data_IF_307955711063
#
_entry.id   IF_307955711063
#
_cell.length_a   1.000
_cell.length_b   1.000
_cell.length_c   1.000
_cell.angle_alpha   90.00
_cell.angle_beta   90.00
_cell.angle_gamma   90.00
#
_symmetry.space_group_name_H-M   'P 1'
#
loop_
_entity.id
_entity.type
_entity.pdbx_description
1 polymer ?
#
# COMPACT_ATOMS: atom_id res chain seq x y z
N UNK A 1 6.89 22.39 -6.17
CA UNK A 1 7.60 20.82 -5.78
C UNK A 1 7.46 20.74 -4.32
N UNK A 2 6.53 19.62 -4.43
CA UNK A 2 6.43 19.03 -3.13
C UNK A 2 7.57 18.19 -2.64
N UNK A 3 8.00 18.34 -1.28
CA UNK A 3 9.57 17.26 -0.96
C UNK A 3 8.77 17.41 0.65
N UNK A 4 9.64 18.08 1.47
CA UNK A 4 9.66 18.41 3.09
C UNK A 4 8.76 19.51 3.18
N UNK A 5 7.96 18.94 4.29
CA UNK A 5 7.16 20.37 4.41
C UNK A 5 6.96 19.53 6.07
N UNK A 6 6.55 20.47 7.36
CA UNK A 6 5.85 19.99 8.49
C UNK A 6 4.87 19.05 8.52
N UNK A 7 3.69 19.14 7.57
CA UNK A 7 2.87 18.17 7.53
C UNK A 7 3.14 16.55 7.43
N UNK A 8 4.37 16.38 5.87
CA UNK A 8 4.49 15.51 5.36
C UNK A 8 5.93 14.90 6.84
N UNK A 9 6.79 16.35 7.42
CA UNK A 9 6.99 15.16 8.93
C UNK A 9 6.51 14.88 9.84
N UNK A 10 5.74 15.19 9.81
CA UNK A 10 4.18 14.81 10.81
C UNK A 10 3.89 13.67 10.57
N UNK A 11 3.66 13.56 9.21
CA UNK A 11 2.98 12.10 8.75
C UNK A 11 4.43 11.22 9.20
N UNK A 12 5.87 10.79 8.93
CA UNK A 12 6.49 10.26 8.99
C UNK A 12 6.51 10.17 10.57
N UNK A 13 7.04 11.16 11.59
CA UNK A 13 6.61 10.46 12.99
C UNK A 13 5.22 10.22 13.45
N UNK A 14 4.47 10.20 12.81
CA UNK A 14 2.41 9.33 13.21
C UNK A 14 3.17 7.84 12.60
N UNK A 15 3.65 7.56 11.50
CA UNK A 15 3.78 5.95 10.35
C UNK A 15 4.79 5.69 11.59
N UNK A 16 6.06 6.26 11.65
CA UNK A 16 7.25 5.67 12.81
C UNK A 16 6.29 5.21 14.01
N UNK A 17 5.88 5.74 14.67
CA UNK A 17 5.02 5.46 16.27
C UNK A 17 4.09 4.56 16.37
N UNK A 18 3.52 4.19 14.87
CA UNK A 18 2.35 3.29 14.59
C UNK A 18 2.87 2.29 14.32
N UNK A 19 4.08 2.12 13.55
CA UNK A 19 4.70 0.76 13.05
C UNK A 19 6.08 0.92 13.79
N UNK A 20 6.19 1.26 15.01
CA UNK A 20 7.34 1.47 15.93
C UNK A 20 7.85 -0.62 15.86
N UNK A 21 7.25 -1.60 16.20
CA UNK A 21 7.50 -2.81 16.25
C UNK A 21 7.66 -3.42 15.40
N UNK A 22 7.03 -2.91 13.93
CA UNK A 22 6.81 -3.77 12.39
C UNK A 22 8.08 -3.98 11.95
N UNK A 23 8.10 -4.74 11.59
CA UNK A 23 9.61 -5.25 10.16
C UNK A 23 8.95 -5.65 9.35
N UNK A 24 9.83 -5.38 7.68
CA UNK A 24 9.32 -6.14 6.81
C UNK A 24 9.16 -7.35 6.62
N UNK A 25 8.50 -8.07 5.98
CA UNK A 25 8.39 -9.56 5.98
C UNK A 25 9.47 -10.21 5.13
N UNK A 26 10.13 -11.28 6.16
CA UNK A 26 11.33 -12.20 5.60
C UNK A 26 12.56 -11.15 5.85
N UNK A 27 12.67 -9.77 6.30
CA UNK A 27 13.43 -8.96 6.76
C UNK A 27 14.12 -8.42 8.15
N UNK A 28 15.06 -7.95 8.30
CA UNK A 28 15.09 -7.23 9.74
C UNK A 28 14.49 -5.26 9.48
N UNK A 29 14.46 -5.14 8.73
CA UNK A 29 14.15 -3.79 7.81
C UNK A 29 13.06 -3.06 8.67
N UNK A 30 13.23 -1.78 9.68
CA UNK A 30 12.07 -1.30 10.15
C UNK A 30 10.67 -1.07 8.64
N UNK A 31 9.32 -1.29 9.46
CA UNK A 31 8.05 -0.98 8.28
C UNK A 31 8.19 0.33 7.75
N UNK A 32 8.94 1.35 8.20
CA UNK A 32 8.65 2.41 8.14
C UNK A 32 9.68 2.96 6.61
N UNK A 33 10.30 1.59 6.52
CA UNK A 33 10.85 2.06 4.67
C UNK A 33 10.13 1.47 3.97
N UNK A 34 9.04 1.08 4.10
CA UNK A 34 7.30 0.74 2.98
C UNK A 34 7.20 2.20 2.88
N UNK A 35 6.78 2.81 3.59
CA UNK A 35 5.60 3.91 3.37
C UNK A 35 6.78 4.84 2.93
N UNK A 36 7.81 5.36 3.71
CA UNK A 36 9.05 5.97 2.91
C UNK A 36 9.24 6.07 1.38
N UNK A 37 9.58 5.15 0.96
CA UNK A 37 9.51 4.59 -0.59
C UNK A 37 8.23 5.03 -1.49
N UNK A 38 7.17 4.59 -0.69
CA UNK A 38 6.05 4.60 -1.46
C UNK A 38 5.97 6.57 -1.27
N UNK A 39 6.20 7.20 -0.55
CA UNK A 39 5.91 8.76 -0.43
C UNK A 39 7.46 9.33 -1.53
N UNK A 40 8.21 8.68 -1.89
CA UNK A 40 9.32 9.15 -2.65
C UNK A 40 8.71 8.92 -4.27
N UNK A 41 8.47 7.77 -4.49
CA UNK A 41 7.75 7.37 -5.66
C UNK A 41 6.62 8.48 -5.45
N UNK A 42 5.56 8.66 -4.99
CA UNK A 42 4.36 9.63 -5.10
C UNK A 42 5.51 11.03 -5.74
N UNK A 43 6.39 11.53 -4.61
CA UNK A 43 7.13 12.80 -4.73
C UNK A 43 7.68 12.74 -6.33
N UNK A 44 8.44 11.69 -6.93
CA UNK A 44 8.92 11.74 -8.01
C UNK A 44 8.10 11.86 -9.48
N UNK A 45 6.58 11.56 -8.88
CA UNK A 45 5.66 11.92 -9.85
C UNK A 45 4.91 12.97 -9.55
N UNK A 46 5.32 14.08 -8.58
CA UNK A 46 5.07 14.95 -8.69
C UNK A 46 3.41 15.34 -7.69
N UNK A 47 2.96 14.16 -7.16
CA UNK A 47 2.14 14.12 -6.48
C UNK A 47 1.76 15.64 -5.32
N UNK A 48 0.68 15.75 -5.00
CA UNK A 48 0.72 16.65 -4.37
C UNK A 48 0.28 16.58 -2.80
N UNK A 49 0.40 17.05 -1.76
CA UNK A 49 1.07 16.65 -0.45
C UNK A 49 0.31 15.83 0.45
N UNK A 50 -1.31 15.92 0.09
CA UNK A 50 -2.33 15.00 0.71
C UNK A 50 -2.34 13.56 0.22
N UNK A 51 -1.99 13.83 -0.76
CA UNK A 51 -1.55 12.27 -1.76
C UNK A 51 -0.49 11.15 -1.02
N UNK A 52 0.56 12.10 -0.62
CA UNK A 52 2.32 11.96 -0.29
C UNK A 52 1.79 11.61 0.89
N UNK A 53 0.86 12.25 1.72
CA UNK A 53 0.77 11.90 2.91
C UNK A 53 -0.31 10.61 3.55
N UNK A 54 -1.28 10.37 2.48
CA UNK A 54 -1.95 9.31 2.35
C UNK A 54 -1.24 8.23 2.05
N UNK A 55 -0.43 8.14 1.20
CA UNK A 55 0.69 7.31 1.25
C UNK A 55 1.77 7.03 1.65
N UNK A 56 1.99 7.76 2.88
CA UNK A 56 2.81 7.78 4.45
C UNK A 56 1.91 6.98 5.26
N UNK A 57 0.80 7.04 5.25
CA UNK A 57 0.01 6.71 6.68
C UNK A 57 -0.57 5.18 6.02
N UNK A 58 -1.15 5.18 4.51
CA UNK A 58 -1.73 4.08 4.03
C UNK A 58 -1.75 2.52 4.47
N UNK A 59 -1.09 1.97 5.32
CA UNK A 59 -1.05 0.76 6.03
C UNK A 59 -1.50 0.89 7.28
N UNK A 60 -1.59 2.30 8.37
CA UNK A 60 -1.66 2.43 9.74
C UNK A 60 -2.54 1.60 10.02
N UNK A 61 -3.86 2.24 9.22
CA UNK A 61 -4.93 1.09 9.75
C UNK A 61 -5.34 -0.20 9.40
N UNK A 62 -4.47 -0.87 8.60
CA UNK A 62 -4.62 -1.73 8.23
C UNK A 62 -3.76 -2.92 8.87
N UNK A 63 -2.84 -2.18 9.38
CA UNK A 63 -1.82 -2.86 10.08
C UNK A 63 -1.28 -2.71 11.86
N UNK A 64 -1.96 -1.74 12.01
CA UNK A 64 -1.79 -0.78 12.87
C UNK A 64 -2.51 -0.86 14.26
N UNK A 65 -3.45 -1.67 14.18
CA UNK A 65 -5.13 -2.24 15.00
C UNK A 65 -4.27 -2.94 16.15
N UNK A 66 -4.42 -2.52 16.91
CA UNK A 66 -3.84 -3.64 18.35
C UNK A 66 -4.49 -3.05 19.71
N UNK A 67 -4.61 -3.66 20.96
CA UNK A 67 -5.12 -3.11 22.22
C UNK A 67 -4.76 -1.80 22.46
N UNK A 68 -5.65 -0.79 22.67
CA UNK A 68 -5.03 0.58 23.09
C UNK A 68 -4.79 1.12 22.08
N UNK A 69 -5.64 0.95 20.49
CA UNK A 69 -5.57 1.66 19.55
C UNK A 69 -6.31 0.73 18.05
N UNK A 70 -7.74 1.19 18.22
CA UNK A 70 -8.79 0.48 17.70
C UNK A 70 -9.04 1.30 16.21
N UNK A 71 -9.78 1.02 15.11
CA UNK A 71 -9.63 0.99 14.01
C UNK A 71 -10.29 2.95 14.15
N UNK A 72 -11.32 2.88 15.21
CA UNK A 72 -11.74 4.06 15.00
C UNK A 72 -10.70 4.85 15.51
N UNK A 73 -10.38 4.91 16.69
CA UNK A 73 -9.33 5.76 17.19
C UNK A 73 -8.21 6.80 16.19
N UNK A 74 -7.62 5.22 15.13
CA UNK A 74 -6.61 5.84 14.66
C UNK A 74 -7.25 6.66 13.04
N UNK A 75 -8.89 6.27 12.34
CA UNK A 75 -9.27 7.05 11.70
C UNK A 75 -9.50 8.28 12.03
N UNK A 76 -9.67 8.97 13.50
CA UNK A 76 -10.34 10.08 13.90
C UNK A 76 -8.61 10.73 14.19
N UNK A 77 -7.50 10.16 14.46
CA UNK A 77 -6.58 10.51 14.28
C UNK A 77 -5.87 11.01 13.06
N UNK A 78 -6.29 10.26 12.36
CA UNK A 78 -5.69 10.88 10.36
C UNK A 78 -6.74 11.80 10.19
N UNK A 79 -7.85 11.68 10.58
CA UNK A 79 -8.54 12.75 10.13
C UNK A 79 -8.48 14.08 10.68
N UNK A 80 -7.83 14.38 12.27
CA UNK A 80 -8.32 15.44 12.91
C UNK A 80 -6.62 16.01 12.56
N UNK A 81 -5.58 15.50 12.60
CA UNK A 81 -4.16 15.70 12.28
C UNK A 81 -3.91 15.91 10.58
N UNK A 82 -4.51 15.30 9.66
CA UNK A 82 -3.83 15.42 8.42
C UNK A 82 -5.46 16.12 6.98
N UNK A 83 -6.84 15.99 7.75
CA UNK A 83 -7.58 16.11 7.17
C UNK A 83 -8.52 14.76 6.40
N UNK A 84 -9.79 15.32 6.28
CA UNK A 84 -10.72 13.85 5.99
C UNK A 84 -10.33 13.63 4.31
N UNK A 85 -9.93 14.00 3.60
CA UNK A 85 -9.36 13.87 2.00
C UNK A 85 -8.48 12.61 2.09
N UNK A 86 -7.73 13.20 3.32
CA UNK A 86 -6.09 12.18 3.45
C UNK A 86 -7.10 11.10 4.39
N UNK A 87 -7.66 10.54 5.13
CA UNK A 87 -8.55 9.69 5.90
C UNK A 87 -8.92 8.77 4.48
N UNK A 88 -9.57 9.30 4.01
CA UNK A 88 -10.96 8.79 2.70
C UNK A 88 -9.72 8.01 1.86
N UNK A 89 -8.47 9.09 1.49
CA UNK A 89 -7.80 8.31 0.91
C UNK A 89 -7.18 6.80 1.40
N UNK A 90 -6.91 7.10 2.51
CA UNK A 90 -6.34 5.95 3.39
C UNK A 90 -7.33 4.96 3.12
N UNK A 91 -8.58 5.23 3.54
CA UNK A 91 -9.70 4.02 3.54
C UNK A 91 -9.62 3.00 2.19
N UNK A 92 -9.79 3.68 1.22
CA UNK A 92 -9.47 3.63 -0.14
C UNK A 92 -9.28 2.31 -0.35
N UNK A 93 -7.43 2.12 -0.36
CA UNK A 93 -6.58 1.69 -0.34
C UNK A 93 -6.29 0.73 1.14
N UNK A 94 -7.29 0.94 2.12
CA UNK A 94 -6.88 -0.02 3.39
C UNK A 94 -7.82 -1.12 2.67
N UNK A 95 -6.92 -3.12 3.59
CA UNK A 95 -7.99 -3.63 3.27
C UNK A 95 -8.71 -3.76 4.70
N UNK A 96 -10.39 -4.41 4.36
CA UNK A 96 -10.73 -4.29 5.49
C UNK A 96 -10.76 -6.06 5.88
N UNK A 97 -11.22 -6.53 6.92
CA UNK A 97 -10.92 -7.56 7.81
C UNK A 97 -12.64 -7.98 7.80
N UNK A 98 -13.93 -7.04 7.81
CA UNK A 98 -15.47 -7.46 7.81
C UNK A 98 -15.81 -6.60 6.25
N UNK A 99 -17.14 -7.50 6.26
CA UNK A 99 -17.96 -5.93 5.32
C UNK A 99 -18.79 -5.44 6.29
N UNK A 100 -19.38 -4.94 5.34
CA UNK A 100 -20.50 -3.94 6.16
C UNK A 100 -21.48 -4.40 7.10
N UNK A 101 -21.57 -5.54 7.07
CA UNK A 101 -22.54 -6.27 7.88
C UNK A 101 -21.82 -6.92 9.41
N UNK A 102 -20.23 -6.96 9.37
CA UNK A 102 -19.54 -7.14 10.30
C UNK A 102 -19.15 -8.44 10.17
N UNK A 103 -19.36 -8.97 9.36
CA UNK A 103 -19.00 -10.90 9.03
C UNK A 103 -17.56 -10.83 8.25
N UNK A 104 -16.60 -11.55 8.88
CA UNK A 104 -15.07 -11.63 8.31
C UNK A 104 -15.18 -11.77 7.44
N UNK A 105 -14.60 -11.31 6.78
CA UNK A 105 -14.15 -11.70 5.03
C UNK A 105 -12.74 -12.49 4.91
N UNK A 106 -13.17 -13.60 4.10
CA UNK A 106 -12.49 -14.85 3.71
C UNK A 106 -11.09 -13.70 2.67
N UNK A 107 -9.76 -14.29 2.89
CA UNK A 107 -8.49 -13.62 1.94
C UNK A 107 -9.17 -12.87 0.61
N UNK A 108 -9.41 -14.10 -0.45
CA UNK A 108 -10.34 -13.58 -1.52
C UNK A 108 -11.47 -12.53 -1.73
N UNK A 109 -12.24 -12.54 -0.43
CA UNK A 109 -13.37 -11.81 -0.53
C UNK A 109 -12.75 -10.73 -0.60
N UNK A 110 -11.93 -10.64 0.78
CA UNK A 110 -11.15 -8.89 1.23
C UNK A 110 -10.08 -8.40 0.03
N UNK A 111 -10.13 -9.30 -0.93
CA UNK A 111 -9.15 -8.64 -2.18
C UNK A 111 -10.20 -8.08 -3.27
N UNK A 112 -10.94 -9.02 -3.08
CA UNK A 112 -12.44 -8.76 -3.99
C UNK A 112 -12.71 -7.53 -3.42
N UNK A 113 -13.08 -7.27 -2.12
CA UNK A 113 -13.80 -6.26 -2.07
C UNK A 113 -12.69 -4.86 -2.27
N UNK A 114 -11.83 -5.17 -2.23
CA UNK A 114 -10.52 -3.78 -1.88
C UNK A 114 -10.54 -3.68 -3.70
N UNK A 115 -10.78 -4.70 -4.87
CA UNK A 115 -10.72 -4.15 -6.36
C UNK A 115 -12.12 -3.21 -6.03
N UNK A 116 -13.12 -3.81 -5.63
CA UNK A 116 -14.77 -3.16 -5.99
C UNK A 116 -14.57 -1.71 -5.31
N UNK A 117 -14.00 -1.03 -4.12
CA UNK A 117 -13.25 0.28 -3.50
C UNK A 117 -12.79 1.27 -4.56
N UNK A 118 -11.79 0.31 -4.95
CA UNK A 118 -10.55 1.05 -5.66
C UNK A 118 -11.47 1.88 -7.12
N UNK A 119 -12.52 1.13 -7.25
CA UNK A 119 -13.01 1.65 -8.93
C UNK A 119 -14.03 2.91 -7.97
N UNK A 120 -14.45 2.98 -6.94
CA UNK A 120 -15.18 4.29 -6.29
C UNK A 120 -14.53 5.10 -5.65
N UNK A 121 -13.07 4.70 -5.52
CA UNK A 121 -11.95 5.71 -5.03
C UNK A 121 -11.39 6.82 -6.16
N UNK A 122 -11.06 8.01 -5.48
CA UNK A 122 -10.84 8.63 -6.56
C UNK A 122 -9.08 8.67 -6.94
N UNK A 123 -8.61 9.81 -7.73
CA UNK A 123 -7.69 9.57 -7.82
C UNK A 123 -6.25 9.29 -7.50
N UNK A 124 -6.15 10.58 -6.14
CA UNK A 124 -5.33 10.19 -5.13
C UNK A 124 -5.23 8.39 -4.97
N UNK A 125 -6.41 8.04 -4.59
CA UNK A 125 -6.19 6.42 -3.91
C UNK A 125 -5.49 5.61 -4.76
N UNK A 126 -6.04 6.05 -6.69
CA UNK A 126 -5.28 5.02 -7.52
C UNK A 126 -4.03 5.22 -7.52
N UNK A 127 -3.29 6.59 -7.22
CA UNK A 127 -1.83 7.03 -6.97
C UNK A 127 -1.25 6.25 -5.87
N UNK A 128 -1.89 6.02 -5.05
CA UNK A 128 -1.28 5.41 -3.24
C UNK A 128 -1.43 4.06 -4.08
N UNK A 129 -2.45 3.10 -4.16
CA UNK A 129 -2.45 1.83 -4.54
C UNK A 129 -1.25 1.92 -6.02
N UNK A 130 -1.49 2.13 -6.71
CA UNK A 130 -0.15 1.83 -7.77
C UNK A 130 1.60 2.56 -7.29
N UNK A 131 1.54 3.42 -6.14
CA UNK A 131 2.78 3.54 -5.67
C UNK A 131 3.33 2.56 -4.60
N UNK A 132 2.65 1.73 -4.22
CA UNK A 132 2.62 0.78 -2.98
C UNK A 132 3.28 -0.56 -3.64
N UNK A 133 2.18 -0.52 -5.08
CA UNK A 133 2.58 -1.96 -5.84
C UNK A 133 3.96 -1.63 -6.49
N UNK A 134 4.37 -0.69 -6.88
CA UNK A 134 5.28 -0.42 -7.21
C UNK A 134 6.72 -0.56 -6.49
N UNK A 135 6.24 0.14 -5.04
CA UNK A 135 7.50 -0.47 -4.27
C UNK A 135 7.58 -1.80 -4.29
N UNK A 136 6.45 -2.73 -3.49
CA UNK A 136 6.40 -4.34 -2.92
C UNK A 136 6.92 -5.30 -4.43
N UNK A 137 6.17 -4.97 -5.46
CA UNK A 137 6.93 -5.36 -6.39
C UNK A 137 7.89 -5.04 -7.00
N UNK A 138 8.69 -4.00 -6.83
CA UNK A 138 10.53 -3.76 -6.90
C UNK A 138 11.29 -4.62 -6.18
N UNK A 139 10.73 -4.54 -4.63
CA UNK A 139 11.41 -4.90 -3.54
C UNK A 139 11.60 -6.35 -3.68
N UNK A 140 10.46 -6.88 -3.82
CA UNK A 140 10.42 -8.47 -4.09
C UNK A 140 11.15 -8.84 -5.47
N UNK A 141 11.13 -8.22 -6.84
CA UNK A 141 12.47 -8.51 -7.49
C UNK A 141 13.67 -8.28 -7.33
N UNK A 142 14.14 -7.39 -6.73
CA UNK A 142 15.34 -7.63 -5.67
C UNK A 142 15.84 -8.09 -4.75
N UNK A 143 14.95 -8.61 -4.37
CA UNK A 143 14.89 -9.91 -3.67
C UNK A 143 15.19 -11.39 -3.98
N UNK A 144 14.30 -11.54 -5.18
CA UNK A 144 14.75 -12.89 -6.12
C UNK A 144 15.46 -12.37 -7.16
N UNK A 145 16.43 -11.45 -7.07
CA UNK A 145 17.55 -11.55 -7.91
C UNK A 145 18.45 -11.48 -7.66
N UNK A 146 18.72 -11.56 -5.85
CA UNK A 146 19.86 -11.54 -5.04
C UNK A 146 19.88 -12.74 -3.92
N UNK A 147 18.88 -13.96 -4.71
CA UNK A 147 18.68 -14.95 -3.82
C UNK A 147 19.04 -15.90 -4.43
N UNK A 148 19.59 -17.14 -3.95
CA UNK A 148 19.78 -18.41 -4.45
C UNK A 148 18.82 -19.23 -4.32
N UNK A 149 18.05 -19.17 -3.45
CA UNK A 149 16.69 -19.95 -3.33
C UNK A 149 15.35 -18.92 -3.44
N UNK A 150 14.53 -19.02 -5.11
CA UNK A 150 13.70 -18.18 -4.86
C UNK A 150 12.22 -18.68 -3.90
N UNK A 151 12.36 -19.63 -3.97
CA UNK A 151 11.31 -20.35 -2.92
C UNK A 151 11.45 -19.64 -1.47
N UNK A 152 12.19 -20.01 -0.87
CA UNK A 152 12.75 -19.04 0.26
C UNK A 152 11.43 -17.34 0.08
N UNK A 153 11.83 -16.84 -0.68
CA UNK A 153 11.22 -15.51 -1.15
C UNK A 153 9.72 -15.59 -1.03
N UNK A 154 9.18 -16.46 -2.21
CA UNK A 154 7.82 -16.78 -1.93
C UNK A 154 7.19 -17.31 -0.76
N UNK A 155 7.74 -18.32 -0.31
CA UNK A 155 7.11 -18.60 1.17
C UNK A 155 6.95 -17.51 1.91
N UNK A 156 7.66 -16.45 2.20
CA UNK A 156 7.19 -14.89 2.95
C UNK A 156 5.78 -14.90 2.64
N UNK A 157 4.83 -15.47 1.81
CA UNK A 157 3.61 -14.73 1.66
C UNK A 157 2.84 -16.17 1.14
N UNK A 158 1.87 -15.44 2.15
CA UNK A 158 0.45 -16.18 2.64
C UNK A 158 -0.07 -17.55 1.83
N UNK A 159 -0.06 -16.39 0.16
CA UNK A 159 -0.60 -17.04 -1.28
C UNK A 159 0.43 -17.75 -1.44
N UNK A 160 1.81 -18.03 -1.72
CA UNK A 160 2.74 -18.30 -2.11
C UNK A 160 3.08 -17.41 -3.69
N UNK A 161 4.06 -17.72 -4.47
CA UNK A 161 4.25 -17.62 -5.57
C UNK A 161 2.97 -17.21 -6.35
N UNK A 162 1.94 -18.11 -6.73
CA UNK A 162 0.80 -17.96 -7.32
C UNK A 162 -0.30 -17.03 -7.12
N UNK A 163 -0.51 -16.99 -6.25
CA UNK A 163 -1.69 -16.10 -5.13
C UNK A 163 -0.77 -14.77 -5.07
N UNK A 164 0.08 -14.44 -5.05
CA UNK A 164 1.07 -13.31 -4.91
C UNK A 164 0.66 -12.11 -6.53
N UNK A 165 1.30 -13.04 -7.63
CA UNK A 165 1.42 -12.71 -8.87
C UNK A 165 0.17 -12.66 -9.47
N UNK A 166 -0.92 -13.29 -9.46
CA UNK A 166 -2.58 -12.97 -9.18
C UNK A 166 -2.71 -11.62 -8.41
N UNK A 167 -2.63 -11.45 -7.69
CA UNK A 167 -3.05 -9.88 -7.26
C UNK A 167 -2.40 -8.97 -7.69
N UNK A 168 -0.67 -8.74 -8.20
CA UNK A 168 -0.06 -7.62 -8.83
C UNK A 168 -0.92 -7.54 -10.25
N UNK A 169 -0.68 -9.16 -10.90
CA UNK A 169 -1.66 -8.72 -12.17
C UNK A 169 -3.32 -8.32 -12.11
N UNK A 170 -4.37 -8.39 -11.22
CA UNK A 170 -5.26 -8.08 -10.75
C UNK A 170 -4.97 -6.64 -10.48
N UNK A 171 -4.62 -6.12 -9.43
CA UNK A 171 -4.04 -4.68 -9.25
C UNK A 171 -3.67 -3.61 -10.39
N UNK A 172 -2.97 -4.57 -11.34
CA UNK A 172 -2.71 -3.50 -12.38
C UNK A 172 -3.77 -3.62 -13.36
N UNK A 173 -4.59 -4.81 -13.75
CA UNK A 173 -5.47 -4.85 -15.02
C UNK A 173 -7.02 -3.91 -14.21
N UNK A 174 -7.15 -3.77 -13.27
CA UNK A 174 -7.76 -3.17 -12.73
C UNK A 174 -8.02 -1.35 -12.63
N UNK A 175 -6.58 -1.02 -12.31
CA UNK A 175 -6.15 0.33 -12.81
C UNK A 175 -6.46 0.44 -13.88
N UNK A 176 -6.31 -0.51 -15.25
CA UNK A 176 -5.97 -0.05 -16.62
C UNK A 176 -7.64 0.15 -17.15
N UNK A 177 -8.60 -0.88 -16.11
CA UNK A 177 -9.94 -1.28 -16.71
C UNK A 177 -10.42 0.56 -16.22
N UNK A 178 -10.29 1.09 -14.93
CA UNK A 178 -10.60 2.00 -14.20
C UNK A 178 -10.33 3.50 -14.96
N UNK A 179 -9.35 3.21 -16.23
CA UNK A 179 -8.89 4.33 -17.13
C UNK A 179 -7.87 4.79 -16.54
N UNK A 180 -7.18 4.73 -15.54
CA UNK A 180 -6.51 5.03 -14.97
C UNK A 180 -4.58 4.83 -15.95
N UNK A 181 -4.21 6.27 -16.46
CA UNK A 181 -3.33 6.48 -17.61
C UNK A 181 -2.35 6.46 -16.96
N UNK A 182 -1.95 7.11 -15.73
CA UNK A 182 -0.89 7.86 -15.02
C UNK A 182 0.55 7.48 -15.41
N UNK A 183 1.95 7.35 -15.14
CA UNK A 183 2.97 7.12 -16.10
C UNK A 183 3.47 6.21 -15.41
N UNK A 184 2.98 6.05 -13.66
CA UNK A 184 2.77 5.11 -12.90
C UNK A 184 2.50 3.65 -12.82
N UNK A 185 1.36 3.70 -13.59
CA UNK A 185 0.89 2.52 -14.11
C UNK A 185 1.71 2.09 -15.24
N UNK A 186 2.51 2.38 -16.29
CA UNK A 186 3.19 2.07 -17.33
C UNK A 186 4.58 0.99 -16.22
N UNK A 187 5.15 1.63 -15.05
CA UNK A 187 6.52 1.60 -14.98
C UNK A 187 5.69 0.27 -13.66
N UNK A 188 4.84 0.08 -12.88
CA UNK A 188 4.07 -1.12 -12.55
C UNK A 188 3.89 -2.21 -13.64
N UNK A 189 3.44 -2.06 -14.58
CA UNK A 189 3.21 -3.01 -15.74
C UNK A 189 4.40 -3.93 -15.66
N UNK A 190 5.56 -2.86 -16.26
CA UNK A 190 6.94 -3.51 -16.55
C UNK A 190 7.20 -4.31 -15.05
N UNK A 191 7.17 -3.97 -13.96
CA UNK A 191 7.73 -4.71 -12.87
C UNK A 191 6.72 -6.11 -12.62
N UNK A 192 5.13 -6.52 -13.15
CA UNK A 192 4.50 -7.08 -12.90
C UNK A 192 4.56 -8.20 -14.22
N UNK A 193 5.06 -7.50 -15.12
CA UNK A 193 5.58 -8.70 -16.36
C UNK A 193 7.29 -9.25 -15.95
N UNK A 194 7.51 -8.64 -15.36
CA UNK A 194 9.10 -9.15 -15.28
C UNK A 194 8.89 -10.58 -14.00
N UNK A 195 7.69 -10.10 -12.94
CA UNK A 195 7.57 -11.16 -11.96
C UNK A 195 7.06 -12.46 -12.43
N UNK A 196 6.22 -11.95 -13.39
CA UNK A 196 5.29 -12.96 -14.19
C UNK A 196 6.72 -14.11 -15.08
N UNK A 197 7.59 -13.67 -15.26
CA UNK A 197 8.32 -14.17 -15.99
C UNK A 197 9.22 -15.03 -14.54
N UNK A 198 9.21 -14.97 -14.05
CA UNK A 198 10.30 -15.41 -12.80
C UNK A 198 9.62 -16.61 -12.33
#
# INVERSE_FOLDING_TARGET
MTGYSDRINHAFAFAAKHHDRQVRKGTRLPYLTHPANVALILTRYGRDEDTIIAGILHDVIEDCVREGWTQEMLEDRIATKFGAEVLDTVLAVTKRRTDDDGVELSRDEAKADYLTRLSEAGEAARWVCAADKVHNAGSLLADLRRTIDPDSVWGRFNGGRDGTLQWYVGVRDRLRELGFTAPILAELSTLVDELVTR
#
